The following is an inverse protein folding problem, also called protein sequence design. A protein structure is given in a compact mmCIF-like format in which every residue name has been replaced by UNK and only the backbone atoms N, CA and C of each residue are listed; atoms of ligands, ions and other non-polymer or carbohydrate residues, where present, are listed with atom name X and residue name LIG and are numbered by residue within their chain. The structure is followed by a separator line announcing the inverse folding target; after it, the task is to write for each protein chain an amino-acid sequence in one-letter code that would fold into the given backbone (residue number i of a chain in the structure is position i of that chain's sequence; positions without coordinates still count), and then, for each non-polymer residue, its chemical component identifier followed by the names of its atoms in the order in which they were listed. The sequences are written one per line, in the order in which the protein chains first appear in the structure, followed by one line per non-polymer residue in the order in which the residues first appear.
data_IF_495278864644
#
_entry.id   IF_495278864644
#
_cell.length_a   1.000
_cell.length_b   1.000
_cell.length_c   1.000
_cell.angle_alpha   90.00
_cell.angle_beta   90.00
_cell.angle_gamma   90.00
#
_symmetry.space_group_name_H-M   'P 1'
#
loop_
_entity.id
_entity.type
_entity.pdbx_description
1 polymer ?
#
# COMPACT_ATOMS: atom_id res chain seq x y z
N UNK A 1 11.62 42.82 63.11
CA UNK A 1 10.45 41.77 63.07
C UNK A 1 10.47 41.44 61.63
N UNK A 2 9.62 42.36 60.61
CA UNK A 2 9.32 42.18 59.24
C UNK A 2 9.81 41.31 58.52
N UNK A 3 11.00 41.11 58.15
CA UNK A 3 12.04 40.49 57.58
C UNK A 3 11.97 38.74 58.03
N UNK A 4 11.71 38.33 59.49
CA UNK A 4 11.19 37.60 59.78
C UNK A 4 10.39 36.63 59.49
N UNK A 5 8.99 37.48 60.04
CA UNK A 5 7.67 37.66 59.42
C UNK A 5 7.50 36.54 57.95
N UNK A 6 8.03 37.38 57.00
CA UNK A 6 8.12 37.49 55.86
C UNK A 6 8.56 35.89 55.16
N UNK A 7 9.86 35.15 56.01
CA UNK A 7 10.70 34.47 55.55
C UNK A 7 9.62 33.03 55.76
N UNK A 8 8.75 33.05 57.16
CA UNK A 8 7.69 32.17 57.62
C UNK A 8 6.87 31.96 56.66
N UNK A 9 6.19 33.42 56.58
CA UNK A 9 5.24 32.95 55.58
C UNK A 9 5.14 31.84 53.98
N UNK A 10 7.03 32.72 53.38
CA UNK A 10 6.95 31.84 52.20
C UNK A 10 7.38 30.26 52.98
N UNK A 11 7.99 29.79 53.61
CA UNK A 11 8.24 28.66 54.25
C UNK A 11 6.91 28.11 54.66
N UNK A 12 6.36 28.58 55.06
CA UNK A 12 4.88 27.85 55.26
C UNK A 12 3.90 27.49 53.63
N UNK A 13 3.80 28.43 52.84
CA UNK A 13 3.74 28.66 51.41
C UNK A 13 4.66 27.14 50.98
N UNK A 14 5.69 27.15 51.30
CA UNK A 14 6.25 26.17 50.36
C UNK A 14 6.12 24.64 50.70
N UNK A 15 5.87 24.16 51.94
CA UNK A 15 5.16 23.25 52.80
C UNK A 15 3.91 22.91 52.67
N UNK A 16 2.81 24.00 52.27
CA UNK A 16 1.58 23.85 52.12
C UNK A 16 1.58 23.15 50.65
N UNK A 17 2.49 24.05 49.38
CA UNK A 17 2.15 23.64 48.41
C UNK A 17 3.38 21.59 47.78
N UNK A 18 4.13 21.65 48.90
CA UNK A 18 4.84 20.53 48.89
C UNK A 18 3.63 19.25 49.69
N UNK A 19 2.82 20.04 50.55
CA UNK A 19 1.67 19.08 51.14
C UNK A 19 0.86 18.28 50.49
N UNK A 20 0.83 19.21 49.07
CA UNK A 20 -0.77 19.17 48.27
C UNK A 20 -0.03 18.38 47.40
N UNK A 21 1.42 18.45 46.72
CA UNK A 21 2.03 18.28 45.72
C UNK A 21 2.02 16.48 46.38
N UNK A 22 2.55 15.95 47.53
CA UNK A 22 2.28 14.71 48.08
C UNK A 22 0.76 14.11 48.44
N UNK A 23 -0.19 14.69 48.40
CA UNK A 23 -1.45 14.82 49.00
C UNK A 23 -2.35 14.35 47.14
N UNK A 24 -1.49 14.98 46.27
CA UNK A 24 -1.61 14.49 45.15
C UNK A 24 -0.99 13.30 44.39
N UNK A 25 0.98 13.33 44.81
CA UNK A 25 1.02 11.73 44.75
C UNK A 25 0.50 10.24 44.86
N UNK A 26 -0.10 10.40 46.40
CA UNK A 26 -0.60 9.74 46.93
C UNK A 26 -1.87 9.17 46.39
N UNK A 27 -2.25 10.08 46.44
CA UNK A 27 -4.04 10.17 45.23
C UNK A 27 -3.42 8.98 44.02
N UNK A 28 -2.24 9.69 43.69
CA UNK A 28 -2.22 9.02 42.24
C UNK A 28 -1.85 7.61 42.24
N UNK A 29 -0.83 7.51 43.30
CA UNK A 29 -0.58 6.42 43.75
C UNK A 29 -1.96 5.18 44.39
N UNK A 30 -2.56 5.55 45.00
CA UNK A 30 -3.72 4.69 45.25
C UNK A 30 -4.99 4.29 44.35
N UNK A 31 -4.74 5.76 43.34
CA UNK A 31 -5.44 5.33 41.64
C UNK A 31 -5.01 4.40 40.99
N UNK A 32 -3.57 4.70 40.99
CA UNK A 32 -2.89 3.20 40.18
C UNK A 32 -3.33 2.28 41.00
N UNK A 33 -3.87 1.77 42.32
CA UNK A 33 -3.89 0.46 42.95
C UNK A 33 -5.34 0.10 42.70
N UNK A 34 -6.08 1.03 42.47
CA UNK A 34 -7.43 0.86 41.68
C UNK A 34 -8.08 1.08 40.55
N UNK A 35 -6.54 1.21 39.49
CA UNK A 35 -6.89 1.13 38.04
C UNK A 35 -6.80 -0.22 37.59
N UNK A 36 -8.33 -0.89 37.41
CA UNK A 36 -7.71 -2.47 37.08
C UNK A 36 -7.20 -2.32 35.53
N UNK A 37 -6.48 -3.39 35.19
CA UNK A 37 -5.03 -3.32 34.19
C UNK A 37 -6.69 -3.60 32.81
N UNK A 38 -8.08 -3.76 33.21
CA UNK A 38 -8.79 -3.73 31.90
C UNK A 38 -9.59 -2.25 31.47
N UNK A 39 -8.96 -1.51 31.63
CA UNK A 39 -9.36 0.04 31.74
C UNK A 39 -8.77 0.67 30.68
N UNK A 40 -8.36 0.07 29.38
CA UNK A 40 -7.48 0.54 28.36
C UNK A 40 -8.52 1.53 27.66
N UNK A 41 -9.51 1.24 27.75
CA UNK A 41 -10.34 1.67 26.63
C UNK A 41 -11.27 3.20 27.14
N UNK A 42 -11.28 3.87 28.03
CA UNK A 42 -12.16 4.63 28.74
C UNK A 42 -11.11 6.36 29.08
N UNK A 43 -9.62 5.86 28.87
CA UNK A 43 -9.03 7.61 28.62
C UNK A 43 -8.33 7.40 27.17
N UNK A 44 -8.85 7.81 26.24
CA UNK A 44 -8.16 8.20 24.76
C UNK A 44 -8.80 9.76 24.44
N UNK A 45 -8.07 10.65 25.26
CA UNK A 45 -8.88 11.88 24.55
C UNK A 45 -8.67 12.14 23.55
N UNK A 46 -10.34 12.78 23.23
CA UNK A 46 -10.12 13.50 22.18
C UNK A 46 -9.12 14.35 21.65
N UNK A 47 -8.89 14.88 19.65
CA UNK A 47 -7.73 15.69 19.87
C UNK A 47 -7.67 16.70 19.98
N UNK A 48 -9.04 17.62 20.41
CA UNK A 48 -9.49 18.81 20.83
C UNK A 48 -9.25 18.95 22.42
N UNK A 49 -9.14 17.96 22.76
CA UNK A 49 -8.92 17.54 24.08
C UNK A 49 -7.70 17.95 24.25
N UNK A 50 -6.70 17.12 23.80
CA UNK A 50 -5.15 17.09 23.58
C UNK A 50 -4.78 18.52 23.06
N UNK A 51 -5.44 19.08 22.31
CA UNK A 51 -4.44 20.27 21.95
C UNK A 51 -4.54 21.21 23.13
N UNK A 52 -5.92 21.05 23.98
CA UNK A 52 -6.19 22.07 24.73
C UNK A 52 -5.13 22.20 25.99
N UNK A 53 -5.25 20.49 26.39
CA UNK A 53 -4.18 20.05 27.02
C UNK A 53 -3.18 20.16 27.26
N UNK A 54 -1.96 20.20 25.86
CA UNK A 54 -1.07 20.65 25.75
C UNK A 54 -0.48 21.68 25.93
N UNK A 55 -1.07 23.18 25.85
CA UNK A 55 -1.16 24.44 26.54
C UNK A 55 0.09 24.63 26.13
N UNK A 56 0.36 24.27 24.14
CA UNK A 56 0.85 24.71 23.90
C UNK A 56 2.31 23.94 23.56
N UNK A 57 2.34 22.99 24.13
CA UNK A 57 3.60 22.19 24.04
C UNK A 57 3.10 20.80 23.83
N UNK A 58 2.52 20.64 22.27
CA UNK A 58 2.41 19.73 21.28
C UNK A 58 2.70 18.59 21.44
N UNK A 59 4.22 19.01 21.03
CA UNK A 59 5.97 17.84 20.90
C UNK A 59 5.88 17.15 21.64
N UNK A 60 6.25 17.88 22.97
CA UNK A 60 6.38 17.09 24.69
C UNK A 60 4.49 15.90 24.66
N UNK A 61 3.83 16.47 24.39
CA UNK A 61 2.59 15.90 24.85
C UNK A 61 2.34 14.68 23.62
N UNK A 62 2.88 14.90 22.78
CA UNK A 62 3.19 13.68 21.52
C UNK A 62 3.94 12.69 22.35
N UNK A 63 5.27 12.84 22.60
CA UNK A 63 6.23 11.82 23.22
C UNK A 63 5.89 11.52 24.33
N UNK A 64 4.67 11.97 25.45
CA UNK A 64 4.08 10.95 26.64
C UNK A 64 3.33 10.48 25.66
N UNK A 65 2.22 10.95 24.98
CA UNK A 65 1.09 9.92 24.37
C UNK A 65 2.17 8.63 23.29
N UNK A 66 3.19 8.76 23.08
CA UNK A 66 4.30 7.72 22.55
C UNK A 66 4.10 6.86 23.10
N UNK A 67 5.01 7.58 24.26
CA UNK A 67 5.25 6.21 25.45
C UNK A 67 3.92 5.36 25.79
N UNK A 68 3.01 6.41 25.99
CA UNK A 68 1.52 5.41 26.10
C UNK A 68 0.94 4.39 25.48
N UNK A 69 1.57 4.72 24.13
CA UNK A 69 1.11 3.83 22.71
C UNK A 69 1.76 2.69 23.07
N UNK A 70 3.10 2.89 23.06
CA UNK A 70 4.22 1.62 23.43
C UNK A 70 4.05 0.95 24.49
N UNK A 71 3.59 1.16 25.35
CA UNK A 71 2.84 0.35 26.52
C UNK A 71 2.31 -0.01 26.35
N UNK A 72 0.86 0.71 25.97
CA UNK A 72 -0.36 0.09 25.42
C UNK A 72 -0.20 -1.19 24.25
N UNK A 73 0.32 -1.22 23.13
CA UNK A 73 0.93 -2.45 22.60
C UNK A 73 1.53 -3.65 22.90
N UNK A 74 2.40 -3.13 24.22
CA UNK A 74 3.07 -4.09 24.84
C UNK A 74 2.42 -5.02 25.54
N UNK A 75 1.21 -4.22 26.60
CA UNK A 75 0.41 -5.32 27.40
C UNK A 75 -0.19 -6.05 26.49
N UNK A 76 -1.04 -5.28 25.60
CA UNK A 76 -2.09 -6.16 24.93
C UNK A 76 -1.27 -7.04 23.73
N UNK A 77 -0.11 -7.59 23.76
CA UNK A 77 0.41 -8.05 22.89
C UNK A 77 0.51 -9.51 23.19
N UNK A 78 0.21 -9.71 24.73
CA UNK A 78 -0.21 -10.69 25.37
C UNK A 78 -1.51 -11.02 25.77
N UNK A 79 -2.29 -10.26 25.86
CA UNK A 79 -3.72 -9.88 26.23
C UNK A 79 -4.60 -10.72 25.15
N UNK A 80 -5.64 -11.38 25.67
CA UNK A 80 -6.41 -11.83 25.02
C UNK A 80 -7.62 -10.60 24.36
N UNK A 81 -7.35 -9.64 24.46
CA UNK A 81 -8.18 -8.13 23.83
C UNK A 81 -7.54 -8.10 22.70
N UNK A 82 -7.62 -7.97 21.39
CA UNK A 82 -7.29 -7.61 20.10
C UNK A 82 -7.17 -6.30 20.28
N UNK A 83 -5.55 -5.23 19.84
CA UNK A 83 -5.50 -4.34 20.61
C UNK A 83 -6.67 -3.01 19.57
N UNK A 84 -7.50 -2.91 20.33
CA UNK A 84 -8.76 -2.57 19.54
C UNK A 84 -8.14 -0.99 19.39
N UNK A 85 -7.68 -0.10 20.21
CA UNK A 85 -7.35 1.23 20.22
C UNK A 85 -6.02 1.86 19.62
N UNK A 86 -5.49 0.42 18.95
CA UNK A 86 -4.11 1.36 18.73
C UNK A 86 -3.59 1.92 17.71
N UNK A 87 -4.41 1.90 16.52
CA UNK A 87 -4.66 3.08 15.63
C UNK A 87 -5.04 4.06 16.20
N UNK A 88 -5.98 4.11 17.29
CA UNK A 88 -6.49 5.22 17.24
C UNK A 88 -5.18 5.84 18.42
N UNK A 89 -4.88 5.40 18.79
CA UNK A 89 -3.44 6.24 19.80
C UNK A 89 -2.46 6.33 18.96
N UNK A 90 -2.02 6.02 18.00
CA UNK A 90 -1.23 6.03 16.62
C UNK A 90 -1.55 7.34 16.07
N UNK A 91 -2.81 7.48 15.74
CA UNK A 91 -3.07 8.79 15.04
C UNK A 91 -3.29 10.22 16.31
N UNK A 92 -3.46 9.74 17.45
CA UNK A 92 -3.56 10.74 18.41
C UNK A 92 -1.98 11.50 18.90
N UNK A 93 -1.13 10.52 18.76
CA UNK A 93 0.52 11.27 18.23
C UNK A 93 0.77 12.08 17.11
N UNK A 94 0.10 11.42 15.94
CA UNK A 94 0.40 11.77 15.01
C UNK A 94 -0.51 13.56 14.70
N UNK A 95 -1.51 13.48 15.28
CA UNK A 95 -2.60 14.01 15.03
C UNK A 95 -1.73 16.20 16.16
N UNK A 96 -1.07 15.43 17.28
CA UNK A 96 -0.17 15.83 18.23
C UNK A 96 1.05 16.61 17.47
N UNK A 97 1.81 15.93 16.71
CA UNK A 97 3.05 16.12 15.98
C UNK A 97 3.19 15.00 14.36
N UNK A 98 2.39 15.66 14.06
CA UNK A 98 2.82 15.75 12.11
C UNK A 98 3.86 15.50 12.09
N UNK A 99 4.98 15.90 12.27
CA UNK A 99 6.01 16.04 12.04
C UNK A 99 6.97 14.56 12.73
N UNK A 100 6.60 13.70 13.48
CA UNK A 100 6.80 12.49 14.17
C UNK A 100 6.89 11.42 13.33
N UNK A 101 7.74 11.29 12.28
CA UNK A 101 8.25 10.52 11.09
C UNK A 101 8.08 8.49 11.59
N UNK A 102 8.91 8.75 12.79
CA UNK A 102 8.83 7.09 13.54
C UNK A 102 7.37 6.91 13.85
N UNK A 103 6.75 7.96 13.75
CA UNK A 103 5.15 7.47 14.98
C UNK A 103 4.07 6.52 13.45
N UNK A 104 4.22 7.25 12.52
CA UNK A 104 3.88 6.57 10.92
C UNK A 104 4.13 5.17 10.72
N UNK A 105 5.83 5.17 10.85
CA UNK A 105 5.79 4.02 10.60
C UNK A 105 5.82 2.68 11.37
N UNK A 106 6.06 3.43 12.84
CA UNK A 106 5.66 2.08 13.51
C UNK A 106 4.41 1.55 13.37
N UNK A 107 3.40 2.64 13.43
CA UNK A 107 2.24 2.53 13.29
C UNK A 107 1.51 1.42 11.91
N UNK A 108 2.05 1.99 11.09
CA UNK A 108 1.85 1.21 9.67
C UNK A 108 2.28 -0.66 9.86
N UNK A 109 3.55 -0.34 10.38
CA UNK A 109 4.13 -2.31 10.60
C UNK A 109 3.19 -2.58 11.89
N UNK A 110 3.06 -1.75 12.90
CA UNK A 110 2.12 -2.67 13.92
C UNK A 110 0.55 -2.68 14.06
N UNK A 111 0.14 -2.11 12.84
CA UNK A 111 -1.36 -2.49 12.22
C UNK A 111 -0.99 -4.21 11.73
N UNK A 112 -0.12 -4.83 11.04
CA UNK A 112 -0.11 -5.22 10.59
C UNK A 112 0.39 -6.74 11.05
N UNK A 113 1.88 -6.50 11.84
CA UNK A 113 2.48 -7.63 12.63
C UNK A 113 2.56 -7.62 14.02
N UNK A 114 1.46 -6.75 14.65
CA UNK A 114 1.47 -6.72 15.79
C UNK A 114 0.79 -7.88 16.69
N UNK A 115 1.10 -9.10 16.11
CA UNK A 115 0.31 -10.04 17.25
C UNK A 115 -0.76 -10.51 16.85
N UNK A 116 -1.26 -9.90 15.99
CA UNK A 116 -2.55 -10.32 15.01
C UNK A 116 -2.62 -11.27 14.17
N UNK A 117 -3.97 -11.62 13.44
CA UNK A 117 -4.15 -12.15 12.18
C UNK A 117 -4.25 -10.86 11.42
N UNK A 118 -3.42 -12.02 10.02
CA UNK A 118 -2.93 -10.55 9.25
C UNK A 118 -4.34 -10.68 8.11
N UNK A 119 -5.37 -10.02 8.13
CA UNK A 119 -6.12 -9.79 7.29
C UNK A 119 -6.10 -8.85 6.63
N UNK A 120 -7.15 -8.29 5.82
CA UNK A 120 -7.83 -6.98 4.98
C UNK A 120 -7.63 -6.02 5.71
N UNK A 121 -8.53 -5.60 6.53
CA UNK A 121 -8.82 -5.04 7.59
C UNK A 121 -7.42 -4.23 8.68
N UNK A 122 -6.56 -5.43 8.77
CA UNK A 122 -5.23 -5.09 9.28
C UNK A 122 -4.18 -4.40 8.27
N UNK A 123 -4.39 -4.88 6.94
CA UNK A 123 -3.68 -4.29 5.53
C UNK A 123 -3.95 -3.28 5.38
N UNK A 124 -5.58 -2.84 5.26
CA UNK A 124 -5.94 -1.16 5.09
C UNK A 124 -6.04 -0.34 6.08
N UNK A 125 -5.71 -1.00 7.32
CA UNK A 125 -5.03 -0.02 8.77
C UNK A 125 -4.17 0.46 8.17
N UNK A 126 -2.58 -0.67 8.30
CA UNK A 126 -1.37 -0.01 7.80
C UNK A 126 -1.67 0.52 6.63
N UNK A 127 -2.20 0.55 5.17
CA UNK A 127 -1.91 1.60 4.22
C UNK A 127 -2.76 2.66 4.68
N UNK A 128 -3.69 2.93 5.56
CA UNK A 128 -3.91 4.04 5.81
C UNK A 128 -2.72 4.85 6.66
N UNK A 129 -2.24 4.75 6.96
CA UNK A 129 -1.06 5.53 7.71
C UNK A 129 0.29 5.46 6.90
N UNK A 130 0.48 4.74 5.90
CA UNK A 130 2.00 4.73 5.22
C UNK A 130 1.24 5.52 4.00
N UNK A 131 0.23 5.70 3.53
CA UNK A 131 -0.91 6.87 2.87
C UNK A 131 -0.32 8.33 3.22
N UNK A 132 -0.54 8.29 4.81
CA UNK A 132 -0.65 9.64 5.54
C UNK A 132 0.91 9.33 5.75
N UNK A 133 1.70 9.26 5.56
CA UNK A 133 3.50 9.13 5.68
C UNK A 133 3.66 9.64 4.29
N UNK A 134 2.87 8.96 3.07
CA UNK A 134 3.82 9.52 2.01
C UNK A 134 3.01 10.82 1.76
N UNK A 135 2.11 11.34 1.74
CA UNK A 135 1.34 12.69 2.03
C UNK A 135 2.42 13.92 2.89
N UNK A 136 2.92 13.26 3.75
CA UNK A 136 4.07 14.13 5.22
C UNK A 136 5.42 13.88 4.34
N UNK A 137 5.75 12.56 4.29
CA UNK A 137 7.20 12.55 3.99
C UNK A 137 7.86 11.82 2.12
N UNK A 138 6.80 12.61 0.82
CA UNK A 138 7.08 12.76 -0.47
C UNK A 138 7.90 11.94 -0.65
N UNK A 139 9.38 12.02 -0.20
CA UNK A 139 10.64 11.52 -0.34
C UNK A 139 11.27 10.10 0.23
N UNK A 140 10.31 9.89 1.25
CA UNK A 140 11.00 8.38 1.78
C UNK A 140 9.99 7.38 1.30
N UNK A 141 11.21 6.60 0.66
CA UNK A 141 11.21 5.71 -0.50
C UNK A 141 10.05 4.36 0.44
N UNK A 142 10.60 4.63 1.66
CA UNK A 142 10.04 3.04 2.67
C UNK A 142 8.71 3.05 2.50
N UNK A 143 7.42 4.30 2.77
CA UNK A 143 6.39 3.89 3.15
C UNK A 143 5.62 3.50 1.64
N UNK A 144 5.89 4.13 0.40
CA UNK A 144 5.67 4.03 -0.57
C UNK A 144 6.24 2.15 -0.88
N UNK A 145 6.92 1.43 -0.79
CA UNK A 145 7.54 0.40 -0.82
C UNK A 145 6.43 -0.56 0.01
N UNK A 146 6.55 -0.34 1.49
CA UNK A 146 5.76 -0.60 2.42
C UNK A 146 3.84 -0.81 2.27
N UNK A 147 3.43 -0.02 1.25
CA UNK A 147 2.21 0.14 0.58
C UNK A 147 1.92 -0.91 -0.50
N UNK A 148 3.06 -1.01 -1.16
CA UNK A 148 3.28 -1.55 -2.54
C UNK A 148 3.15 -3.06 -1.79
N UNK A 149 4.54 -3.76 -1.04
CA UNK A 149 4.61 -4.46 -0.72
C UNK A 149 3.02 -5.00 0.28
N UNK A 150 2.49 -4.38 0.65
CA UNK A 150 0.84 -4.87 1.62
C UNK A 150 -0.41 -4.79 0.14
N UNK A 151 -0.25 -4.26 -0.94
CA UNK A 151 -1.00 -4.24 -1.80
C UNK A 151 -0.74 -5.48 -2.53
N UNK A 152 0.55 -6.80 -3.01
CA UNK A 152 0.72 -7.65 -3.76
C UNK A 152 0.96 -8.40 -2.67
N UNK A 153 1.45 -8.53 -1.81
CA UNK A 153 1.53 -9.64 -0.43
C UNK A 153 0.51 -9.85 0.33
N UNK A 154 0.01 -8.71 1.05
CA UNK A 154 -0.85 -9.01 2.14
C UNK A 154 -2.07 -9.24 2.30
N UNK A 155 -2.44 -7.95 1.03
CA UNK A 155 -3.73 -7.81 0.85
C UNK A 155 -4.84 -9.09 -0.23
N UNK A 156 -5.37 -9.72 0.29
CA UNK A 156 -5.58 -10.86 0.04
C UNK A 156 -7.06 -10.08 -1.04
N UNK A 157 -7.14 -10.07 -2.33
CA UNK A 157 -8.30 -9.96 -3.24
C UNK A 157 -9.12 -10.39 -3.28
N UNK A 158 -10.49 -9.93 -3.11
CA UNK A 158 -12.05 -10.99 -2.87
C UNK A 158 -11.94 -11.41 -4.65
N UNK A 159 -11.69 -10.57 -6.20
CA UNK A 159 -11.29 -10.96 -7.31
C UNK A 159 -10.40 -10.71 -8.08
N UNK A 160 -9.80 -11.35 -9.55
CA UNK A 160 -9.24 -11.22 -10.61
C UNK A 160 -8.69 -9.69 -10.68
N UNK A 161 -9.93 -8.78 -10.96
CA UNK A 161 -9.90 -7.65 -11.08
C UNK A 161 -9.38 -6.51 -10.22
N UNK A 162 -9.66 -6.62 -9.01
CA UNK A 162 -8.67 -6.23 -7.58
C UNK A 162 -7.61 -6.79 -7.28
N UNK A 163 -7.54 -7.65 -7.92
CA UNK A 163 -5.68 -8.49 -7.48
C UNK A 163 -4.81 -7.31 -8.61
N UNK A 164 -4.94 -7.30 -10.02
CA UNK A 164 -4.97 -6.87 -11.05
C UNK A 164 -4.60 -5.10 -10.92
N UNK A 165 -5.70 -4.57 -10.47
CA UNK A 165 -5.90 -2.87 -10.02
C UNK A 165 -4.57 -2.55 -8.82
N UNK A 166 -4.50 -3.54 -7.93
CA UNK A 166 -3.81 -3.53 -6.85
C UNK A 166 -2.84 -3.94 -7.27
N UNK A 167 -1.88 -4.78 -8.19
CA UNK A 167 -0.52 -4.96 -8.60
C UNK A 167 -0.13 -4.23 -10.08
N UNK A 168 -0.98 -3.08 -10.76
CA UNK A 168 -0.71 -1.97 -11.05
C UNK A 168 -0.62 -0.59 -10.23
N UNK A 169 -1.19 -0.50 -9.29
CA UNK A 169 -0.65 0.58 -7.95
C UNK A 169 0.78 -0.14 -7.51
N UNK A 170 0.75 -1.51 -6.90
CA UNK A 170 2.14 -1.61 -6.60
C UNK A 170 2.92 -1.44 -7.38
N UNK A 171 3.29 -2.01 -8.98
CA UNK A 171 3.99 -1.49 -9.65
C UNK A 171 4.60 0.10 -10.02
N UNK A 172 3.84 0.81 -9.62
CA UNK A 172 3.95 2.34 -10.26
C UNK A 172 4.75 2.84 -8.31
N UNK A 173 4.34 2.45 -7.25
CA UNK A 173 4.72 2.76 -6.19
C UNK A 173 6.37 1.94 -6.47
N UNK A 174 6.88 0.78 -6.70
CA UNK A 174 8.26 0.43 -6.63
C UNK A 174 8.72 1.26 -7.40
N UNK A 175 8.19 1.25 -8.88
CA UNK A 175 9.35 2.17 -9.31
C UNK A 175 9.53 3.79 -9.43
N UNK A 176 8.01 3.99 -8.29
CA UNK A 176 8.64 5.74 -8.07
C UNK A 176 9.54 5.43 -6.23
N UNK A 177 9.13 4.24 -5.79
CA UNK A 177 10.07 4.36 -4.46
C UNK A 177 11.74 3.89 -4.96
N UNK A 178 12.00 3.04 -6.21
CA UNK A 178 13.12 2.66 -6.56
C UNK A 178 14.02 3.55 -6.96
N UNK A 179 13.33 4.73 -7.47
CA UNK A 179 14.42 6.04 -8.08
C UNK A 179 14.62 7.24 -6.84
N UNK A 180 13.96 6.63 -5.96
CA UNK A 180 14.39 7.72 -4.75
C UNK A 180 16.07 7.71 -3.95
N UNK A 181 16.23 8.62 -3.69
CA UNK A 181 17.43 8.67 -2.51
C UNK A 181 17.61 7.34 -1.56
N UNK A 182 18.52 7.19 -1.19
CA UNK A 182 18.69 6.37 -0.50
C UNK A 182 17.93 4.83 -0.62
N UNK A 183 17.08 4.72 -1.99
CA UNK A 183 16.39 3.33 -2.08
C UNK A 183 17.32 1.81 -2.72
N UNK A 184 17.06 0.85 -1.89
CA UNK A 184 17.88 -0.63 -1.79
C UNK A 184 17.42 -0.70 -3.17
N UNK A 185 18.93 -1.27 -4.06
CA UNK A 185 18.51 -1.73 -5.34
C UNK A 185 17.51 -2.73 -5.38
N UNK A 186 17.36 -3.56 -4.24
CA UNK A 186 16.17 -5.16 -4.46
C UNK A 186 14.56 -3.92 -4.93
N UNK A 187 14.28 -2.91 -4.61
CA UNK A 187 13.06 -2.62 -5.13
C UNK A 187 13.05 -2.32 -6.59
N UNK A 188 13.97 -2.29 -7.39
CA UNK A 188 13.78 -2.29 -8.81
C UNK A 188 13.93 -3.93 -9.19
N UNK A 189 14.02 -4.94 -8.47
CA UNK A 189 13.89 -6.42 -8.37
C UNK A 189 12.10 -6.72 -8.66
N UNK A 190 11.67 -5.88 -7.31
CA UNK A 190 10.34 -6.08 -7.19
C UNK A 190 8.99 -5.44 -8.30
N UNK A 191 9.69 -4.22 -8.61
CA UNK A 191 8.87 -3.66 -10.02
C UNK A 191 8.97 -4.47 -10.56
N UNK A 192 10.17 -4.92 -11.56
CA UNK A 192 10.53 -5.71 -12.56
C UNK A 192 9.61 -7.53 -12.65
N UNK A 193 9.48 -7.64 -11.49
CA UNK A 193 8.81 -9.30 -10.64
C UNK A 193 7.15 -8.76 -11.31
N UNK A 194 6.80 -7.57 -10.42
CA UNK A 194 5.29 -7.42 -10.11
C UNK A 194 4.88 -7.52 -11.99
N UNK A 195 5.63 -6.39 -12.98
CA UNK A 195 5.60 -5.93 -13.94
C UNK A 195 5.49 -7.74 -14.99
N UNK A 196 6.34 -8.28 -14.83
CA UNK A 196 6.46 -9.76 -15.63
C UNK A 196 5.18 -10.64 -15.25
N UNK A 197 4.86 -10.41 -14.02
CA UNK A 197 3.56 -11.42 -13.47
C UNK A 197 2.08 -10.55 -13.87
N UNK A 198 2.69 -9.17 -14.41
CA UNK A 198 0.84 -8.73 -15.18
C UNK A 198 1.41 -8.68 -16.87
N UNK A 199 2.25 -9.36 -17.29
CA UNK A 199 2.75 -9.80 -18.54
C UNK A 199 3.25 -8.50 -19.40
N UNK A 200 3.18 -7.62 -18.54
CA UNK A 200 3.94 -5.71 -18.66
C UNK A 200 5.05 -6.17 -19.32
N UNK A 201 6.05 -7.02 -20.10
CA UNK A 201 7.16 -7.61 -20.27
C UNK A 201 7.66 -6.27 -21.28
N UNK A 202 7.46 -5.76 -22.11
CA UNK A 202 7.59 -4.36 -22.79
C UNK A 202 7.96 -3.44 -21.65
N UNK A 203 6.85 -2.84 -21.15
CA UNK A 203 7.74 -2.20 -19.89
C UNK A 203 8.66 -1.86 -18.78
N UNK A 204 8.74 -3.73 -18.48
CA UNK A 204 9.55 -4.23 -17.89
C UNK A 204 11.16 -4.21 -18.10
N UNK A 205 11.34 -4.38 -19.38
CA UNK A 205 12.63 -4.64 -20.27
C UNK A 205 13.18 -3.23 -20.53
N UNK A 206 11.95 -2.16 -20.99
CA UNK A 206 12.50 -0.55 -20.81
C UNK A 206 12.79 0.31 -19.54
N UNK A 207 12.02 -0.99 -18.51
CA UNK A 207 12.83 -0.36 -17.09
C UNK A 207 13.59 -0.55 -16.09
N UNK A 208 14.37 -2.29 -16.75
CA UNK A 208 15.61 -2.50 -16.86
C UNK A 208 16.63 -2.08 -17.84
N UNK A 209 16.61 -1.59 -18.84
CA UNK A 209 17.67 -0.55 -19.94
C UNK A 209 17.52 0.58 -18.95
N UNK A 210 16.61 1.49 -18.39
CA UNK A 210 16.89 2.64 -17.62
C UNK A 210 17.77 2.41 -16.51
N UNK A 211 17.19 1.26 -15.95
CA UNK A 211 18.03 0.79 -14.62
C UNK A 211 19.16 0.67 -15.09
N UNK A 212 19.42 -0.31 -15.79
CA UNK A 212 20.87 -0.75 -16.09
C UNK A 212 22.00 0.45 -16.81
N UNK A 213 21.87 1.39 -17.57
CA UNK A 213 22.48 2.09 -17.86
C UNK A 213 22.64 3.47 -16.80
N UNK A 214 22.00 3.39 -15.72
CA UNK A 214 22.03 4.25 -14.38
C UNK A 214 22.69 3.30 -13.43
N UNK A 215 23.09 2.17 -13.63
CA UNK A 215 24.06 1.46 -12.57
C UNK A 215 25.31 1.46 -12.29
N UNK A 216 25.78 1.92 -11.48
CA UNK A 216 26.91 2.26 -10.83
C UNK A 216 27.82 0.90 -10.23
N UNK A 217 27.19 0.00 -10.04
CA UNK A 217 27.79 -1.05 -8.91
C UNK A 217 27.20 -2.08 -10.11
N UNK A 218 28.46 -3.19 -10.27
CA UNK A 218 28.95 -3.93 -11.34
C UNK A 218 28.25 -5.56 -10.92
N UNK A 219 27.60 -5.65 -9.53
CA UNK A 219 26.70 -6.53 -9.64
C UNK A 219 25.62 -6.53 -9.58
N UNK A 220 25.03 -5.28 -9.51
CA UNK A 220 23.79 -4.35 -9.95
C UNK A 220 23.56 -4.43 -11.50
N UNK A 221 24.71 -4.30 -12.18
CA UNK A 221 24.48 -4.52 -13.98
C UNK A 221 24.39 -5.54 -14.18
N UNK A 222 25.39 -6.64 -13.67
CA UNK A 222 24.90 -7.98 -13.80
C UNK A 222 23.89 -8.50 -13.72
N UNK A 223 22.57 -8.11 -12.66
CA UNK A 223 21.94 -8.62 -12.20
C UNK A 223 20.55 -8.24 -13.33
N UNK A 224 20.59 -6.70 -13.60
CA UNK A 224 20.06 -6.27 -14.43
C UNK A 224 20.05 -6.90 -15.64
N UNK A 225 21.66 -6.88 -16.47
CA UNK A 225 21.95 -7.61 -17.53
C UNK A 225 20.80 -9.00 -17.90
N UNK A 226 21.05 -9.94 -17.01
CA UNK A 226 20.50 -11.06 -16.93
C UNK A 226 18.97 -11.13 -16.92
N UNK A 227 18.16 -10.22 -16.60
CA UNK A 227 16.78 -9.61 -16.13
C UNK A 227 16.55 -9.34 -17.65
N UNK A 228 17.14 -8.32 -18.39
CA UNK A 228 16.85 -8.16 -19.80
C UNK A 228 17.20 -9.19 -20.58
N UNK A 229 18.04 -9.96 -20.81
CA UNK A 229 18.15 -11.06 -21.22
C UNK A 229 16.92 -11.88 -21.26
N UNK A 230 16.44 -12.24 -20.04
CA UNK A 230 14.78 -12.98 -19.55
C UNK A 230 14.03 -12.34 -20.33
N UNK A 231 13.57 -11.28 -20.54
CA UNK A 231 12.96 -10.39 -20.70
C UNK A 231 12.69 -10.57 -22.15
N UNK A 232 13.77 -9.88 -23.21
CA UNK A 232 14.09 -10.43 -24.73
C UNK A 232 13.46 -11.57 -24.87
N UNK A 233 13.61 -12.29 -24.28
CA UNK A 233 13.70 -13.99 -24.91
C UNK A 233 11.94 -14.11 -24.37
N UNK A 234 11.46 -13.51 -23.61
CA UNK A 234 10.01 -13.84 -23.36
C UNK A 234 9.49 -12.65 -24.10
N UNK A 235 9.84 -11.89 -24.68
CA UNK A 235 8.82 -11.16 -25.80
C UNK A 235 8.93 -11.51 -26.87
N UNK A 236 10.32 -12.47 -27.75
CA UNK A 236 10.33 -12.92 -28.55
C UNK A 236 9.03 -14.21 -28.89
N UNK A 237 9.13 -14.94 -27.55
CA UNK A 237 7.86 -15.66 -27.03
C UNK A 237 6.56 -15.13 -27.50
N UNK A 238 6.27 -14.65 -26.65
CA UNK A 238 5.00 -13.48 -26.90
C UNK A 238 4.63 -13.09 -28.21
N UNK A 239 5.62 -12.69 -28.90
CA UNK A 239 5.05 -11.93 -30.00
C UNK A 239 5.15 -13.07 -31.05
N UNK A 240 5.68 -14.15 -30.98
CA UNK A 240 5.65 -15.38 -32.08
C UNK A 240 4.02 -16.11 -31.68
N UNK A 241 3.62 -16.23 -30.54
CA UNK A 241 2.56 -17.06 -29.87
C UNK A 241 1.43 -15.81 -30.30
N UNK A 242 1.35 -14.61 -30.44
CA UNK A 242 0.75 -13.29 -30.97
C UNK A 242 0.23 -14.07 -32.60
N UNK A 243 1.77 -13.62 -33.49
CA UNK A 243 1.61 -14.35 -34.45
C UNK A 243 0.74 -15.43 -35.14
N UNK A 244 1.14 -15.94 -34.10
CA UNK A 244 0.31 -17.39 -34.53
C UNK A 244 -0.94 -17.84 -34.25
N UNK A 245 -1.23 -16.96 -33.06
CA UNK A 245 -2.88 -16.78 -32.89
C UNK A 245 -3.80 -16.00 -34.11
N UNK A 246 -3.16 -14.99 -34.75
CA UNK A 246 -3.35 -13.86 -35.72
C UNK A 246 -3.53 -14.93 -36.77
N UNK A 247 -2.06 -15.40 -36.97
CA UNK A 247 -2.38 -16.16 -37.93
C UNK A 247 -3.53 -17.74 -38.46
N UNK A 248 -3.76 -18.25 -36.93
CA UNK A 248 -4.80 -19.22 -36.93
C UNK A 248 -6.03 -18.57 -36.81
N UNK A 249 -6.51 -17.13 -36.69
CA UNK A 249 -7.64 -16.50 -36.71
C UNK A 249 -7.86 -16.50 -38.07
N UNK A 250 -7.34 -15.55 -38.97
CA UNK A 250 -6.88 -15.76 -40.16
C UNK A 250 -7.47 -16.43 -41.21
N UNK A 251 -7.04 -17.71 -41.11
CA UNK A 251 -7.02 -18.93 -41.25
C UNK A 251 -8.07 -19.44 -41.10
N UNK A 252 -8.50 -19.74 -40.13
CA UNK A 252 -10.29 -20.20 -40.06
C UNK A 252 -11.33 -18.99 -40.59
N UNK A 253 -11.22 -18.10 -40.68
CA UNK A 253 -12.14 -16.86 -41.47
C UNK A 253 -12.16 -17.01 -42.77
N UNK A 254 -10.83 -17.45 -43.34
CA UNK A 254 -10.44 -17.37 -45.13
C UNK A 254 -10.86 -18.72 -45.42
N UNK A 255 -10.51 -19.38 -44.94
CA UNK A 255 -10.40 -21.13 -45.08
C UNK A 255 -10.78 -22.07 -44.50
N UNK A 256 -11.35 -22.36 -43.66
CA UNK A 256 -11.96 -23.32 -42.79
C UNK A 256 -11.54 -24.30 -42.75
N UNK A 257 -11.76 -24.41 -43.79
CA UNK A 257 -11.94 -25.96 -44.93
C UNK A 257 -10.58 -26.40 -45.78
N UNK A 258 -9.44 -25.30 -45.45
CA UNK A 258 -8.57 -25.69 -46.68
C UNK A 258 -7.35 -25.71 -45.64
N UNK A 259 -5.95 -26.15 -45.94
CA UNK A 259 -4.46 -26.59 -45.14
C UNK A 259 -4.25 -25.31 -44.52
N UNK A 260 -3.55 -24.83 -43.74
CA UNK A 260 -2.90 -23.68 -43.60
C UNK A 260 -1.61 -23.44 -44.46
N UNK A 261 -1.42 -24.67 -44.99
CA UNK A 261 -0.05 -24.64 -46.29
C UNK A 261 -1.00 -23.90 -47.21
N UNK A 262 -1.40 -23.95 -47.68
CA UNK A 262 -2.88 -23.21 -48.92
C UNK A 262 -2.60 -22.08 -48.43
N UNK A 263 -3.22 -21.66 -47.27
CA UNK A 263 -3.75 -20.52 -46.52
C UNK A 263 -2.00 -19.46 -46.76
N UNK A 264 -0.93 -19.54 -46.43
CA UNK A 264 0.27 -19.56 -46.28
C UNK A 264 0.94 -19.34 -47.58
N UNK A 265 0.35 -19.96 -48.49
CA UNK A 265 0.82 -19.73 -50.00
C UNK A 265 -0.20 -19.02 -51.05
N UNK A 266 -1.88 -18.64 -50.05
CA UNK A 266 -2.38 -17.42 -51.29
C UNK A 266 -2.54 -16.55 -50.23
N UNK A 267 -1.55 -15.79 -49.46
CA UNK A 267 -2.25 -15.08 -48.37
C UNK A 267 -3.87 -14.72 -47.77
N UNK A 268 -3.97 -13.70 -47.26
CA UNK A 268 -4.80 -13.51 -46.74
C UNK A 268 -5.76 -12.81 -47.57
N UNK A 269 -7.19 -13.56 -47.76
CA UNK A 269 -8.10 -13.20 -48.72
C UNK A 269 -9.04 -12.03 -48.15
N UNK A 270 -9.81 -11.03 -49.21
CA UNK A 270 -10.80 -9.92 -48.44
C UNK A 270 -12.02 -10.77 -48.95
N UNK A 271 -12.27 -11.85 -49.47
CA UNK A 271 -13.46 -12.57 -50.07
C UNK A 271 -13.20 -14.28 -49.78
N UNK A 272 -14.63 -14.84 -49.72
CA UNK A 272 -14.70 -16.23 -49.49
C UNK A 272 -16.16 -16.56 -49.90
N UNK A 273 -16.40 -17.34 -50.91
CA UNK A 273 -17.36 -18.06 -51.61
C UNK A 273 -18.14 -18.98 -50.35
N UNK A 274 -19.22 -18.39 -50.13
CA UNK A 274 -20.51 -19.19 -49.11
C UNK A 274 -21.32 -20.48 -49.51
N UNK A 275 -21.82 -20.70 -49.04
CA UNK A 275 -23.11 -21.95 -49.00
C UNK A 275 -24.09 -21.19 -50.19
N UNK A 276 -24.15 -21.73 -51.19
CA UNK A 276 -24.77 -21.30 -52.44
C UNK A 276 -24.08 -20.45 -53.70
N UNK A 277 -22.95 -20.10 -53.55
CA UNK A 277 -22.28 -19.48 -54.47
C UNK A 277 -22.21 -17.69 -54.27
N UNK A 278 -22.36 -17.66 -53.18
CA UNK A 278 -22.24 -15.93 -52.91
C UNK A 278 -21.29 -15.68 -52.48
N UNK A 279 -20.81 -14.48 -52.42
CA UNK A 279 -19.46 -13.83 -52.19
C UNK A 279 -19.25 -13.20 -51.28
N UNK A 280 -18.94 -13.44 -50.05
CA UNK A 280 -18.80 -12.89 -48.63
C UNK A 280 -17.43 -12.23 -48.90
N UNK A 281 -17.70 -10.95 -48.27
CA UNK A 281 -16.45 -9.96 -47.98
C UNK A 281 -16.46 -9.94 -46.49
N UNK A 282 -14.80 -10.72 -46.02
CA UNK A 282 -14.54 -10.99 -45.20
C UNK A 282 -13.92 -9.51 -44.22
N UNK A 283 -13.69 -8.48 -45.10
CA UNK A 283 -13.29 -7.13 -44.24
C UNK A 283 -15.05 -6.43 -43.29
N UNK A 284 -16.22 -6.91 -43.63
CA UNK A 284 -17.38 -6.22 -42.81
C UNK A 284 -17.42 -7.46 -41.67
N UNK A 285 -17.68 -6.20 -40.76
CA UNK A 285 -18.19 -6.84 -39.73
C UNK A 285 -19.60 -7.63 -39.36
N UNK A 286 -19.85 -8.87 -38.98
CA UNK A 286 -21.17 -9.50 -38.83
C UNK A 286 -22.36 -8.16 -38.82
N UNK A 287 -23.25 -8.06 -39.02
CA UNK A 287 -24.06 -7.27 -38.52
C UNK A 287 -25.07 -8.37 -37.95
N UNK A 288 -25.36 -8.35 -36.61
CA UNK A 288 -26.30 -9.47 -36.38
C UNK A 288 -27.73 -9.21 -36.65
N UNK A 289 -28.48 -9.90 -36.67
CA UNK A 289 -30.01 -9.41 -36.84
C UNK A 289 -30.44 -7.82 -36.05
N UNK A 290 -31.04 -7.27 -37.05
CA UNK A 290 -32.08 -6.46 -35.93
C UNK A 290 -33.14 -6.74 -35.61
N UNK A 291 -33.36 -7.10 -34.46
CA UNK A 291 -34.60 -7.19 -34.28
C UNK A 291 -36.17 -6.51 -34.58
N UNK A 292 -36.45 -6.19 -35.33
CA UNK A 292 -37.58 -5.12 -35.73
C UNK A 292 -38.38 -4.69 -34.53
N UNK A 293 -39.01 -3.55 -34.26
CA UNK A 293 -39.62 -3.50 -33.12
C UNK A 293 -41.48 -3.53 -33.43
N UNK A 294 -41.76 -4.60 -32.47
CA UNK A 294 -43.22 -4.66 -32.34
C UNK A 294 -44.02 -3.59 -32.82
N UNK A 295 -44.48 -3.59 -33.76
CA UNK A 295 -45.89 -3.07 -34.03
C UNK A 295 -47.13 -3.40 -33.05
N UNK A 296 -47.53 -2.26 -31.81
CA UNK A 296 -48.61 -1.82 -31.45
C UNK A 296 -49.54 -1.27 -32.02
N UNK A 297 -50.84 -2.51 -32.16
CA UNK A 297 -51.90 -2.16 -32.51
C UNK A 297 -53.41 -3.14 -33.42
N UNK A 298 -54.11 -3.09 -32.81
CA UNK A 298 -55.44 -2.39 -31.78
C UNK A 298 -55.98 -3.22 -30.62
#
# INVERSE_FOLDING_TARGET
MYGFLKKLTWISAWFACFGLMLLSLQRLHAQRAFIPQNMDSFYLPSEKVLRVASLGYRHMLADLMWVKTLMYFGTEMNGQKRQTWLAAHAWRVIALDPSFELAYQWAGAAMLYGGRIIDNETVLMSNEFYRAAMKRFPHNWRYRSALAFNLVYEYKAATPEEAERNREEAIGLFREASRMAGAPPYLKIFAITQMTKAGMNKLAAEYVREAYASAQDEEERTLLARRLKDLDKGEGAAELDYQQERLTREYNQALPYGSLELFLLLGPRTERLGPGGVELDLTRPKAGPVSAPDQVRP
#
